data_IF_826755587481
#
_entry.id   IF_826755587481
#
_cell.length_a   1.000
_cell.length_b   1.000
_cell.length_c   1.000
_cell.angle_alpha   90.00
_cell.angle_beta   90.00
_cell.angle_gamma   90.00
#
_symmetry.space_group_name_H-M   'P 1'
#
loop_
_entity.id
_entity.type
_entity.pdbx_description
1 polymer ?
#
# COMPACT_ATOMS: atom_id res chain seq x y z
N UNK A 1 -17.49 -4.50 -1.95
CA UNK A 1 -16.23 -3.67 -2.17
C UNK A 1 -16.51 -2.85 -3.20
N UNK A 2 -16.89 -1.57 -3.75
CA UNK A 2 -17.32 -0.85 -4.13
C UNK A 2 -16.44 -0.18 -5.51
N UNK A 3 -16.62 -0.44 -6.27
CA UNK A 3 -15.91 -0.02 -7.81
C UNK A 3 -14.80 1.34 -7.92
N UNK A 4 -15.12 2.16 -7.44
CA UNK A 4 -14.18 3.39 -7.53
C UNK A 4 -12.93 2.92 -6.42
N UNK A 5 -12.84 2.09 -5.47
CA UNK A 5 -11.92 1.55 -5.02
C UNK A 5 -10.71 1.15 -5.30
N UNK A 6 -10.77 0.01 -5.65
CA UNK A 6 -9.50 -0.73 -7.21
C UNK A 6 -8.70 0.34 -8.11
N UNK A 7 -9.26 1.33 -8.90
CA UNK A 7 -8.60 2.16 -9.64
C UNK A 7 -8.08 3.14 -9.16
N UNK A 8 -8.85 3.61 -8.14
CA UNK A 8 -7.91 4.41 -7.18
C UNK A 8 -6.65 4.38 -6.49
N UNK A 9 -6.70 2.96 -5.91
CA UNK A 9 -5.50 2.42 -5.31
C UNK A 9 -4.54 1.91 -7.27
N UNK A 10 -4.45 1.60 -8.08
CA UNK A 10 -3.92 1.76 -8.81
C UNK A 10 -3.24 2.79 -9.41
N UNK A 11 -4.02 4.13 -9.19
CA UNK A 11 -3.54 5.43 -9.71
C UNK A 11 -2.31 5.97 -8.70
N UNK A 12 -2.85 5.54 -7.43
CA UNK A 12 -2.06 6.50 -6.41
C UNK A 12 -1.70 5.61 -4.72
N UNK A 13 -0.67 4.69 -4.97
CA UNK A 13 0.16 4.09 -3.76
C UNK A 13 1.50 5.12 -3.60
N UNK A 14 1.10 5.69 -2.41
CA UNK A 14 1.98 6.27 -1.97
C UNK A 14 2.75 5.13 -0.69
N UNK A 15 4.21 4.77 -1.23
CA UNK A 15 4.91 3.82 -0.50
C UNK A 15 5.67 4.79 0.65
N UNK A 16 5.05 4.34 1.92
CA UNK A 16 5.55 5.36 2.99
C UNK A 16 6.80 4.74 3.07
N UNK A 17 7.43 6.17 2.49
CA UNK A 17 9.01 6.14 3.51
C UNK A 17 9.54 5.88 4.70
N UNK A 18 8.89 5.78 5.31
CA UNK A 18 9.21 5.73 7.12
C UNK A 18 9.53 4.62 7.52
N UNK A 19 11.15 4.79 7.81
CA UNK A 19 11.72 3.22 8.11
C UNK A 19 10.87 2.36 8.75
N UNK A 20 11.24 1.07 9.42
CA UNK A 20 10.81 0.62 10.43
C UNK A 20 10.59 1.07 11.73
N UNK A 21 12.09 1.50 11.20
CA UNK A 21 12.47 2.19 13.03
C UNK A 21 11.41 3.25 13.35
N UNK A 22 11.32 4.42 12.19
CA UNK A 22 10.91 5.53 12.54
C UNK A 22 9.36 5.29 13.17
N UNK A 23 8.41 3.96 12.29
CA UNK A 23 7.13 3.71 12.87
C UNK A 23 7.24 2.97 14.24
N UNK A 24 8.19 2.35 14.71
CA UNK A 24 8.36 1.57 16.17
C UNK A 24 8.66 3.02 17.33
N UNK A 25 9.76 3.73 16.42
CA UNK A 25 9.67 5.55 17.92
C UNK A 25 8.07 5.92 17.96
N UNK A 26 7.69 5.83 16.58
CA UNK A 26 6.37 6.85 16.10
C UNK A 26 5.44 6.28 17.10
N UNK A 27 5.01 5.00 17.08
CA UNK A 27 4.35 4.01 18.36
C UNK A 27 4.80 3.86 19.47
N UNK A 28 6.02 4.63 20.37
CA UNK A 28 6.55 4.24 21.09
C UNK A 28 6.26 5.51 21.97
N UNK A 29 6.24 6.91 21.13
CA UNK A 29 6.11 8.22 21.94
C UNK A 29 4.75 8.48 21.89
N UNK A 30 3.33 7.76 21.31
CA UNK A 30 2.45 7.84 21.26
C UNK A 30 1.75 7.13 22.55
N UNK A 31 2.47 5.71 22.74
CA UNK A 31 1.81 4.77 23.58
C UNK A 31 2.58 5.76 25.05
N UNK A 32 3.96 6.55 24.79
CA UNK A 32 4.87 7.15 26.41
C UNK A 32 3.46 8.22 26.52
N UNK A 33 3.30 9.74 25.40
CA UNK A 33 2.14 10.66 25.67
C UNK A 33 1.05 10.27 26.02
N UNK A 34 0.38 9.40 25.74
CA UNK A 34 -0.52 8.85 26.13
C UNK A 34 -0.61 8.40 27.50
N UNK A 35 0.38 7.36 28.24
CA UNK A 35 0.24 6.86 29.08
C UNK A 35 0.60 8.27 30.24
N UNK A 36 1.47 9.30 30.37
CA UNK A 36 1.79 10.24 30.67
C UNK A 36 0.37 11.23 31.37
N UNK A 37 -0.12 11.04 30.17
CA UNK A 37 -1.60 11.81 30.09
C UNK A 37 -2.58 11.30 31.01
N UNK A 38 -2.63 9.66 30.58
CA UNK A 38 -3.12 9.03 32.12
C UNK A 38 -2.84 8.75 33.39
N UNK A 39 -1.42 8.61 33.67
CA UNK A 39 -0.53 9.25 34.50
C UNK A 39 -1.11 10.64 35.18
N UNK A 40 -0.91 11.67 34.44
CA UNK A 40 -1.19 12.78 35.09
C UNK A 40 -2.95 13.00 35.86
N UNK A 41 -3.88 12.54 34.62
CA UNK A 41 -5.23 12.70 35.01
C UNK A 41 -5.67 11.63 36.18
N UNK A 42 -4.81 10.51 36.60
CA UNK A 42 -5.25 9.66 37.51
C UNK A 42 -4.23 10.13 38.98
N UNK A 43 -3.41 10.50 39.07
CA UNK A 43 -3.01 11.84 39.95
C UNK A 43 -3.54 12.58 40.48
N UNK A 44 -4.00 13.63 39.43
CA UNK A 44 -4.54 14.54 39.90
C UNK A 44 -6.10 14.24 40.45
N UNK A 45 -6.82 13.29 40.28
CA UNK A 45 -7.72 12.83 41.05
C UNK A 45 -7.96 12.00 42.34
N UNK A 46 -6.39 11.34 41.83
CA UNK A 46 -6.75 10.01 43.22
C UNK A 46 -5.48 10.53 44.41
N UNK A 47 -4.80 11.82 43.61
CA UNK A 47 -3.42 11.87 44.45
C UNK A 47 -2.17 10.76 44.94
N UNK A 48 -1.07 11.08 45.39
CA UNK A 48 0.06 10.46 45.02
C UNK A 48 0.24 9.18 45.82
N UNK A 49 -0.75 8.21 45.51
CA UNK A 49 -0.96 6.99 46.15
C UNK A 49 0.28 5.70 45.37
N UNK A 50 0.69 4.89 45.59
CA UNK A 50 1.22 3.64 45.21
C UNK A 50 0.08 2.56 44.09
N UNK A 51 -1.37 3.18 44.84
CA UNK A 51 -2.23 2.14 44.09
C UNK A 51 -2.58 2.89 42.63
N UNK A 52 -2.34 4.31 42.43
CA UNK A 52 -2.52 5.08 41.45
C UNK A 52 -1.81 4.53 40.18
N UNK A 53 -0.33 4.11 40.95
CA UNK A 53 0.46 3.45 39.81
C UNK A 53 0.13 2.40 39.53
N UNK A 54 -0.07 1.58 40.45
CA UNK A 54 -0.27 0.23 39.71
C UNK A 54 -1.44 0.02 39.19
N UNK A 55 -2.57 1.01 39.15
CA UNK A 55 -3.59 1.28 38.04
C UNK A 55 -3.40 1.90 36.32
N UNK A 56 -2.35 2.60 36.98
CA UNK A 56 -2.45 3.41 35.41
C UNK A 56 -1.67 2.46 35.06
N UNK A 57 -0.57 1.55 35.22
CA UNK A 57 0.29 0.35 34.62
C UNK A 57 -0.83 -0.75 34.26
N UNK A 58 -1.83 -0.91 34.18
CA UNK A 58 -2.71 -1.92 33.62
C UNK A 58 -3.29 -1.08 32.92
N UNK A 59 -3.84 -0.08 33.01
CA UNK A 59 -4.18 0.90 31.84
C UNK A 59 -3.40 1.01 30.76
N UNK A 60 -2.10 1.07 31.11
CA UNK A 60 -0.74 1.16 30.24
C UNK A 60 -1.45 -0.24 28.62
N UNK A 61 -1.08 -1.43 30.10
CA UNK A 61 -1.79 -2.62 29.23
C UNK A 61 -2.74 -2.85 27.98
N UNK A 62 -3.87 -2.23 28.69
CA UNK A 62 -4.89 -1.98 27.96
C UNK A 62 -4.96 -0.96 26.70
N UNK A 63 -4.36 0.39 27.05
CA UNK A 63 -3.98 0.95 26.05
C UNK A 63 -3.00 0.42 24.68
N UNK A 64 -2.02 -0.42 25.33
CA UNK A 64 -0.85 -0.79 24.10
C UNK A 64 -1.50 -2.04 23.48
N UNK A 65 -2.53 -2.95 23.67
CA UNK A 65 -3.61 -4.34 23.55
C UNK A 65 -3.95 -3.46 22.15
N UNK A 66 -4.93 -2.10 22.88
CA UNK A 66 -5.91 -1.28 21.46
C UNK A 66 -4.82 -0.86 20.59
N UNK A 67 -3.63 -0.27 20.72
CA UNK A 67 -3.13 0.73 20.16
C UNK A 67 -2.47 -0.52 19.16
N UNK A 68 -2.23 -1.70 19.46
CA UNK A 68 -1.54 -2.79 18.64
C UNK A 68 -2.63 -3.29 17.63
N UNK A 69 -3.96 -3.77 18.25
CA UNK A 69 -4.94 -4.18 17.13
C UNK A 69 -5.07 -2.88 16.07
N UNK A 70 -4.98 -1.94 16.68
CA UNK A 70 -5.82 -1.17 15.61
C UNK A 70 -4.66 -0.77 14.44
N UNK A 71 -2.96 -1.14 15.09
CA UNK A 71 -1.90 -1.45 13.79
C UNK A 71 -2.23 -1.94 13.38
N UNK A 72 -2.54 -3.76 13.60
CA UNK A 72 -2.67 -5.05 12.74
C UNK A 72 -3.34 -4.50 11.89
N UNK A 73 -4.59 -3.85 11.83
CA UNK A 73 -5.57 -3.48 11.13
C UNK A 73 -5.33 -2.40 10.19
N UNK A 74 -4.65 -1.71 10.35
CA UNK A 74 -4.05 -0.35 9.58
C UNK A 74 -2.87 -1.34 8.35
N UNK A 75 -2.37 -1.89 9.16
CA UNK A 75 -0.97 -2.92 8.47
C UNK A 75 -1.72 -3.39 7.56
N UNK A 76 -3.16 -4.51 7.95
CA UNK A 76 -3.49 -5.49 6.79
C UNK A 76 -3.97 -4.55 5.23
N UNK A 77 -5.23 -3.91 5.84
CA UNK A 77 -5.08 -2.25 4.81
C UNK A 77 -4.39 -1.79 3.89
N UNK A 78 -2.82 -1.39 4.34
CA UNK A 78 -2.26 -1.18 3.50
C UNK A 78 -1.76 -2.29 2.49
N UNK A 79 -1.42 -3.29 3.49
CA UNK A 79 -1.16 -4.88 2.70
C UNK A 79 -2.11 -5.02 1.21
N UNK A 80 -3.27 -5.17 1.62
CA UNK A 80 -4.19 -5.25 0.51
C UNK A 80 -4.04 -4.04 -0.39
N UNK A 81 -3.85 -2.72 -0.62
CA UNK A 81 -3.90 -1.70 -1.09
C UNK A 81 -2.72 -2.09 -1.78
N UNK A 82 -1.65 -2.51 -1.39
CA UNK A 82 -0.52 -2.70 -1.80
C UNK A 82 -0.53 -4.10 -2.81
N UNK A 83 -0.32 -4.98 -2.11
CA UNK A 83 -1.27 -6.06 -3.37
C UNK A 83 -2.05 -6.05 -4.60
N UNK A 84 -3.34 -4.77 -4.28
CA UNK A 84 -3.76 -4.42 -5.41
C UNK A 84 -3.01 -3.75 -6.31
N UNK A 85 -2.07 -2.76 -6.15
CA UNK A 85 -1.52 -1.74 -7.00
C UNK A 85 -0.31 -2.87 -7.59
N UNK A 86 0.52 -3.53 -6.63
CA UNK A 86 1.27 -4.07 -7.44
C UNK A 86 0.56 -5.29 -8.45
N UNK A 87 -0.03 -5.70 -8.65
CA UNK A 87 -1.20 -6.28 -9.51
C UNK A 87 -1.48 -5.46 -10.54
N UNK A 88 -1.73 -4.49 -10.41
CA UNK A 88 -2.25 -3.50 -11.39
C UNK A 88 -0.68 -2.64 -12.34
N UNK A 89 0.57 -2.63 -11.85
CA UNK A 89 1.76 -2.25 -12.13
C UNK A 89 2.20 -3.53 -12.61
N UNK A 90 2.08 -4.96 -12.23
CA UNK A 90 2.38 -6.34 -13.31
C UNK A 90 1.83 -6.31 -14.30
N UNK A 91 0.53 -6.18 -14.13
CA UNK A 91 -0.38 -6.36 -15.69
C UNK A 91 -0.33 -5.13 -16.49
N UNK A 92 0.15 -3.91 -16.13
CA UNK A 92 0.45 -2.88 -17.03
C UNK A 92 1.33 -2.84 -17.34
N UNK A 93 2.30 -3.34 -16.95
CA UNK A 93 4.00 -3.70 -17.46
C UNK A 93 3.90 -5.17 -18.57
N UNK A 94 2.64 -5.86 -18.03
CA UNK A 94 2.44 -6.69 -19.45
C UNK A 94 1.85 -6.52 -20.88
N UNK A 95 0.69 -5.35 -20.44
CA UNK A 95 -0.12 -4.66 -21.91
C UNK A 95 1.37 -3.87 -22.33
N UNK A 96 2.37 -3.37 -21.55
CA UNK A 96 3.18 -2.22 -22.45
C UNK A 96 3.98 -2.96 -22.86
N UNK A 97 4.07 -4.08 -22.37
CA UNK A 97 5.31 -5.36 -22.99
C UNK A 97 4.95 -5.83 -24.26
N UNK A 98 3.67 -5.97 -24.87
CA UNK A 98 3.33 -6.21 -26.07
C UNK A 98 3.85 -5.64 -27.54
N UNK A 99 4.40 -5.69 -28.17
CA UNK A 99 5.27 -5.46 -28.83
C UNK A 99 4.53 -4.94 -29.83
N UNK A 100 3.56 -5.20 -30.83
CA UNK A 100 2.41 -4.73 -32.13
C UNK A 100 1.16 -4.26 -31.88
N UNK A 101 0.65 -3.15 -32.40
CA UNK A 101 -0.56 -2.67 -32.54
C UNK A 101 -1.82 -4.07 -32.42
N UNK A 102 -1.43 -5.26 -33.18
CA UNK A 102 -2.11 -6.22 -33.85
C UNK A 102 -2.06 -6.97 -32.80
N UNK A 103 -1.28 -7.39 -31.66
CA UNK A 103 -0.72 -8.16 -30.24
C UNK A 103 -2.03 -7.34 -29.77
N UNK A 104 -1.85 -5.99 -29.48
CA UNK A 104 -2.56 -5.38 -28.56
C UNK A 104 -4.16 -5.19 -28.84
N UNK A 105 -4.35 -5.68 -30.08
CA UNK A 105 -5.74 -5.59 -30.38
C UNK A 105 -6.82 -6.91 -30.07
N UNK A 106 -5.56 -8.28 -30.12
CA UNK A 106 -6.03 -9.28 -29.66
C UNK A 106 -6.05 -9.29 -28.46
N UNK A 107 -4.93 -8.41 -27.75
CA UNK A 107 -5.20 -8.92 -25.97
C UNK A 107 -6.81 -8.12 -26.16
N UNK A 108 -6.62 -6.97 -26.34
CA UNK A 108 -7.96 -6.56 -25.98
C UNK A 108 -9.18 -7.19 -26.44
N UNK A 109 -9.09 -8.24 -27.19
CA UNK A 109 -10.24 -8.60 -28.02
C UNK A 109 -10.37 -10.29 -26.69
N UNK A 110 -9.21 -10.40 -26.59
CA UNK A 110 -9.13 -12.38 -25.48
C UNK A 110 -9.68 -10.82 -23.97
N UNK A 111 -9.58 -10.43 -23.66
CA UNK A 111 -10.46 -9.55 -22.34
C UNK A 111 -11.94 -9.20 -22.49
N UNK A 112 -12.10 -8.30 -23.59
CA UNK A 112 -13.12 -8.14 -23.83
C UNK A 112 -14.33 -9.25 -23.96
N UNK A 113 -13.93 -10.60 -24.72
CA UNK A 113 -14.87 -11.70 -24.75
C UNK A 113 -14.89 -12.52 -23.28
N UNK A 114 -13.85 -12.30 -22.68
CA UNK A 114 -14.01 -12.88 -20.94
C UNK A 114 -15.21 -11.76 -20.38
N UNK A 115 -15.14 -10.45 -20.74
CA UNK A 115 -16.06 -9.67 -19.64
C UNK A 115 -17.27 -9.73 -20.09
N UNK A 116 -18.08 -9.77 -18.52
CA UNK A 116 -19.44 -9.95 -18.34
C UNK A 116 -20.29 -9.03 -19.77
N UNK A 117 -20.94 -9.23 -20.18
CA UNK A 117 -21.96 -8.32 -20.88
C UNK A 117 -21.42 -8.31 -22.25
N UNK A 118 -20.48 -8.70 -22.70
CA UNK A 118 -19.72 -8.78 -24.06
C UNK A 118 -19.68 -9.91 -24.88
N UNK A 119 -20.15 -10.03 -25.68
CA UNK A 119 -20.52 -10.90 -27.05
C UNK A 119 -20.64 -11.13 -28.41
N UNK A 120 -19.91 -11.95 -29.17
CA UNK A 120 -19.86 -11.58 -30.92
C UNK A 120 -18.51 -10.79 -30.81
N UNK A 121 -17.61 -10.54 -30.14
CA UNK A 121 -16.54 -10.18 -30.74
C UNK A 121 -15.47 -10.23 -31.32
N UNK A 122 -15.33 -9.72 -32.70
CA UNK A 122 -14.53 -10.35 -34.14
C UNK A 122 -13.33 -9.10 -34.05
N UNK A 123 -12.25 -9.66 -34.83
CA UNK A 123 -11.17 -8.39 -35.06
C UNK A 123 -11.67 -8.33 -36.53
N UNK A 124 -11.80 -6.86 -37.00
CA UNK A 124 -12.20 -6.78 -38.36
C UNK A 124 -11.03 -6.79 -39.05
N UNK A 125 -11.13 -8.29 -39.60
CA UNK A 125 -9.99 -8.33 -40.47
C UNK A 125 -9.99 -7.89 -41.99
N UNK A 126 -10.94 -6.49 -42.30
CA UNK A 126 -10.98 -5.83 -43.71
C UNK A 126 -9.76 -5.20 -44.10
N UNK A 127 -9.28 -5.90 -45.52
CA UNK A 127 -7.96 -5.14 -45.62
C UNK A 127 -8.14 -3.87 -46.36
N UNK A 128 -9.38 -2.98 -46.12
CA UNK A 128 -9.82 -1.86 -46.37
C UNK A 128 -9.34 -1.28 -45.34
N UNK A 129 -8.24 -0.59 -44.45
CA UNK A 129 -8.13 0.29 -43.47
C UNK A 129 -9.12 1.33 -43.70
N UNK A 130 -9.78 1.45 -44.33
CA UNK A 130 -10.47 2.95 -44.47
C UNK A 130 -11.39 3.60 -43.01
N UNK A 131 -11.74 2.85 -42.04
CA UNK A 131 -12.40 3.41 -40.83
C UNK A 131 -11.87 2.90 -39.73
N UNK A 132 -10.60 3.01 -39.18
CA UNK A 132 -10.09 3.11 -37.84
C UNK A 132 -10.38 1.92 -36.89
N UNK A 133 -11.38 1.16 -37.32
CA UNK A 133 -12.26 0.29 -35.86
C UNK A 133 -11.43 -1.22 -36.19
N UNK A 134 -11.09 -1.64 -35.09
CA UNK A 134 -10.70 -2.82 -35.30
C UNK A 134 -11.20 -4.11 -34.58
N UNK A 135 -11.90 -4.05 -34.24
CA UNK A 135 -13.30 -4.94 -33.13
C UNK A 135 -14.70 -4.32 -33.67
N UNK A 136 -15.26 -5.49 -34.00
CA UNK A 136 -16.78 -5.33 -33.57
C UNK A 136 -17.34 -5.84 -32.42
N UNK A 137 -18.10 -5.82 -31.65
CA UNK A 137 -19.10 -6.55 -30.37
C UNK A 137 -20.08 -6.67 -30.36
N UNK A 138 -20.91 -7.10 -29.50
CA UNK A 138 -22.21 -7.10 -29.08
C UNK A 138 -22.07 -6.27 -27.55
N UNK A 139 -22.40 -5.65 -26.91
CA UNK A 139 -22.50 -5.40 -25.60
C UNK A 139 -23.74 -5.22 -25.13
N UNK A 140 -24.62 -6.06 -24.14
CA UNK A 140 -25.99 -6.06 -23.99
C UNK A 140 -27.12 -6.41 -25.06
N UNK A 141 -26.39 -7.13 -26.07
CA UNK A 141 -26.71 -6.95 -26.79
C UNK A 141 -26.87 -5.45 -28.53
N UNK A 142 -26.17 -5.15 -27.95
CA UNK A 142 -26.07 -3.37 -28.68
C UNK A 142 -24.50 -3.78 -29.68
N UNK A 143 -24.85 -3.91 -30.73
CA UNK A 143 -24.02 -3.23 -31.26
C UNK A 143 -22.96 -1.99 -31.48
N UNK A 144 -21.47 -2.39 -31.20
CA UNK A 144 -20.26 -2.07 -30.25
C UNK A 144 -19.01 -1.83 -31.38
N UNK A 145 -18.59 -1.09 -32.17
CA UNK A 145 -17.18 -0.97 -32.56
C UNK A 145 -16.36 -0.42 -32.06
N UNK A 146 -15.03 -1.19 -31.35
CA UNK A 146 -14.19 -1.13 -30.70
C UNK A 146 -12.91 -0.18 -31.82
N UNK A 147 -12.02 1.02 -31.30
CA UNK A 147 -11.00 1.46 -31.83
C UNK A 147 -9.84 1.30 -30.85
N UNK A 148 -8.85 0.69 -31.44
CA UNK A 148 -7.74 0.06 -30.20
C UNK A 148 -6.28 1.26 -30.28
N UNK A 149 -5.90 2.17 -29.72
CA UNK A 149 -4.82 2.80 -29.91
C UNK A 149 -3.84 2.36 -28.51
N UNK A 150 -2.70 1.96 -29.44
CA UNK A 150 -1.33 1.68 -28.74
C UNK A 150 -0.78 3.04 -28.63
N UNK A 151 -0.03 3.61 -27.78
CA UNK A 151 0.64 4.25 -27.31
C UNK A 151 1.98 4.07 -26.91
N UNK A 152 3.31 4.64 -27.43
CA UNK A 152 4.35 4.19 -27.11
C UNK A 152 4.93 5.14 -25.46
N UNK A 153 4.07 5.94 -25.83
CA UNK A 153 4.54 7.16 -23.79
C UNK A 153 3.25 6.61 -23.66
N UNK A 154 3.57 6.22 -21.99
CA UNK A 154 2.60 6.32 -21.51
C UNK A 154 1.83 7.42 -20.97
N UNK A 155 2.20 8.26 -21.10
CA UNK A 155 2.06 9.60 -20.33
C UNK A 155 1.28 10.62 -21.59
N UNK A 156 1.47 10.00 -22.72
CA UNK A 156 1.13 10.36 -24.26
C UNK A 156 -0.51 10.42 -23.80
N UNK A 157 -1.18 11.64 -23.68
CA UNK A 157 -2.67 11.97 -23.68
C UNK A 157 -3.19 11.56 -25.51
N UNK A 158 -4.11 10.74 -25.92
CA UNK A 158 -4.90 10.70 -26.43
C UNK A 158 -5.55 11.74 -27.32
N UNK A 159 -5.21 12.14 -28.32
CA UNK A 159 -5.69 13.21 -28.72
C UNK A 159 -6.99 13.96 -29.09
N UNK A 160 -7.49 14.76 -29.55
CA UNK A 160 -9.25 14.70 -29.43
C UNK A 160 -9.45 14.10 -30.98
N UNK A 161 -8.47 14.45 -31.91
CA UNK A 161 -8.04 14.16 -33.58
C UNK A 161 -9.13 12.13 -33.46
N UNK A 162 -7.96 11.82 -32.30
CA UNK A 162 -8.77 10.48 -32.35
C UNK A 162 -10.41 10.07 -32.45
N UNK A 163 -10.96 11.23 -31.18
CA UNK A 163 -12.16 11.21 -31.23
C UNK A 163 -13.08 11.74 -31.98
N UNK A 164 -12.69 12.53 -32.88
CA UNK A 164 -13.41 13.24 -34.42
C UNK A 164 -13.26 12.00 -35.31
N UNK A 165 -12.00 11.31 -35.89
CA UNK A 165 -11.89 10.04 -36.58
C UNK A 165 -13.08 9.08 -36.33
N UNK A 166 -12.96 8.45 -34.79
CA UNK A 166 -14.38 7.84 -34.00
C UNK A 166 -15.63 8.20 -34.74
N UNK A 167 -15.87 9.40 -34.29
CA UNK A 167 -17.57 10.00 -34.66
C UNK A 167 -17.59 9.30 -36.97
N UNK A 168 -16.46 9.76 -37.17
CA UNK A 168 -16.95 9.53 -38.63
C UNK A 168 -16.74 8.39 -39.07
N UNK A 169 -16.35 7.50 -38.49
CA UNK A 169 -16.04 6.16 -38.97
C UNK A 169 -17.62 5.40 -38.16
N UNK A 170 -18.04 6.07 -37.04
CA UNK A 170 -19.53 5.56 -36.55
C UNK A 170 -20.50 6.16 -37.57
N UNK A 171 -20.63 7.03 -37.88
CA UNK A 171 -21.44 7.65 -39.20
C UNK A 171 -21.17 6.74 -40.62
N UNK A 172 -20.25 6.60 -41.35
CA UNK A 172 -19.79 5.96 -42.16
C UNK A 172 -20.41 4.42 -42.08
N UNK A 173 -20.43 3.81 -40.88
CA UNK A 173 -21.32 2.26 -40.65
C UNK A 173 -22.71 2.75 -40.03
N UNK A 174 -23.18 3.34 -39.99
CA UNK A 174 -24.21 3.98 -38.98
C UNK A 174 -24.50 3.57 -38.16
N UNK A 175 -23.31 3.75 -37.55
CA UNK A 175 -23.62 3.11 -36.08
C UNK A 175 -23.26 4.17 -34.61
N UNK A 176 -23.78 3.66 -33.82
CA UNK A 176 -24.49 5.18 -32.81
C UNK A 176 -23.05 4.63 -31.32
N UNK A 177 -22.84 3.55 -30.89
CA UNK A 177 -21.66 3.14 -30.07
C UNK A 177 -20.43 2.60 -30.36
N UNK A 178 -19.57 3.40 -29.56
CA UNK A 178 -18.37 3.41 -29.97
C UNK A 178 -17.09 3.35 -28.63
N UNK A 179 -16.52 2.48 -28.65
CA UNK A 179 -15.13 2.05 -27.49
C UNK A 179 -14.22 2.68 -28.05
N UNK A 180 -13.05 3.61 -27.11
CA UNK A 180 -11.85 3.42 -27.94
C UNK A 180 -10.83 2.97 -26.47
N UNK A 181 -10.45 1.81 -26.62
CA UNK A 181 -9.42 1.27 -25.72
C UNK A 181 -7.59 1.75 -25.92
N UNK A 182 -7.12 2.37 -24.42
CA UNK A 182 -5.94 2.14 -24.54
C UNK A 182 -5.22 1.72 -23.49
N UNK A 183 -3.71 1.85 -23.40
CA UNK A 183 -2.62 2.03 -22.84
C UNK A 183 -1.92 3.07 -22.60
N UNK A 184 -2.65 3.89 -22.97
CA UNK A 184 -2.10 5.72 -22.58
C UNK A 184 -3.35 6.03 -21.75
N UNK A 185 -3.69 7.25 -21.74
CA UNK A 185 -4.46 7.67 -20.44
C UNK A 185 -4.99 9.60 -21.72
N UNK A 186 -6.21 9.27 -21.27
CA UNK A 186 -7.24 10.60 -21.51
C UNK A 186 -7.20 11.81 -20.98
N UNK A 187 -6.25 12.90 -21.82
CA UNK A 187 -6.72 14.16 -20.98
C UNK A 187 -7.99 15.26 -21.14
N UNK A 188 -7.90 15.86 -20.00
CA UNK A 188 -9.47 16.49 -19.91
C UNK A 188 -10.30 16.96 -21.09
N UNK A 189 -9.07 17.38 -22.11
CA UNK A 189 -9.99 17.83 -23.54
C UNK A 189 -10.91 16.52 -24.43
N UNK A 190 -10.04 15.35 -24.05
CA UNK A 190 -10.28 14.82 -25.07
C UNK A 190 -11.96 14.08 -24.46
N UNK A 191 -11.67 13.88 -22.72
CA UNK A 191 -12.89 13.84 -21.72
C UNK A 191 -14.13 14.43 -22.07
N UNK A 192 -14.36 15.82 -22.05
CA UNK A 192 -14.97 17.24 -22.56
C UNK A 192 -15.44 17.31 -23.87
N UNK A 193 -14.65 16.24 -24.99
CA UNK A 193 -15.34 16.58 -26.20
C UNK A 193 -15.95 15.35 -26.44
N UNK A 194 -15.26 14.26 -25.97
CA UNK A 194 -16.51 12.78 -25.85
C UNK A 194 -18.01 13.33 -25.12
N UNK A 195 -17.88 13.67 -24.00
CA UNK A 195 -19.31 14.72 -23.08
C UNK A 195 -20.09 15.14 -24.25
N UNK A 196 -19.03 16.09 -25.06
CA UNK A 196 -20.26 16.72 -25.93
C UNK A 196 -21.04 15.95 -27.28
N UNK A 197 -20.19 14.84 -27.51
CA UNK A 197 -21.05 13.73 -28.41
C UNK A 197 -21.52 13.14 -28.08
N UNK A 198 -21.93 13.01 -26.79
CA UNK A 198 -22.85 12.01 -25.82
C UNK A 198 -24.29 12.34 -26.17
N UNK A 199 -24.60 13.41 -26.98
CA UNK A 199 -26.24 13.68 -27.28
C UNK A 199 -26.54 12.29 -28.57
N UNK A 200 -25.81 12.89 -29.64
CA UNK A 200 -26.00 11.81 -30.17
C UNK A 200 -24.73 10.37 -30.84
N UNK A 201 -24.15 10.25 -30.33
CA UNK A 201 -22.71 8.99 -30.62
C UNK A 201 -22.89 8.33 -28.54
N UNK A 202 -22.80 7.31 -28.35
CA UNK A 202 -22.39 6.75 -27.24
C UNK A 202 -20.89 6.05 -26.93
N UNK A 203 -19.64 6.97 -27.34
CA UNK A 203 -18.77 6.66 -27.14
C UNK A 203 -18.23 6.55 -25.61
N UNK A 204 -17.58 4.99 -25.44
CA UNK A 204 -16.75 5.10 -23.80
C UNK A 204 -15.17 4.72 -24.03
N UNK A 205 -14.49 5.68 -23.37
CA UNK A 205 -13.25 5.93 -22.97
C UNK A 205 -12.56 5.11 -22.20
N UNK A 206 -11.97 4.09 -22.34
CA UNK A 206 -11.12 2.82 -21.56
C UNK A 206 -9.58 3.18 -21.72
N UNK A 207 -9.34 3.68 -20.75
CA UNK A 207 -7.65 4.36 -20.52
C UNK A 207 -7.20 2.88 -19.68
N UNK A 208 -5.48 2.84 -19.55
CA UNK A 208 -5.14 2.11 -19.37
C UNK A 208 -5.55 1.23 -18.03
N UNK A 209 -5.74 2.54 -17.03
CA UNK A 209 -6.49 2.10 -15.48
C UNK A 209 -7.82 1.21 -15.54
N UNK A 210 -8.41 1.80 -16.40
CA UNK A 210 -9.99 1.07 -17.14
C UNK A 210 -9.49 -0.21 -17.46
N UNK A 211 -8.76 -0.66 -18.70
CA UNK A 211 -8.33 -2.14 -18.88
C UNK A 211 -7.77 -2.96 -18.04
N UNK A 212 -6.78 -1.99 -17.27
CA UNK A 212 -6.60 -3.07 -16.29
C UNK A 212 -7.84 -4.12 -15.29
N UNK A 213 -8.57 -3.09 -15.04
CA UNK A 213 -9.95 -3.35 -14.39
C UNK A 213 -10.56 -4.33 -14.99
N UNK A 214 -10.70 -3.77 -16.35
CA UNK A 214 -11.50 -4.96 -17.29
C UNK A 214 -10.52 -6.57 -17.60
N UNK A 215 -9.51 -6.32 -17.67
CA UNK A 215 -8.36 -7.56 -17.34
C UNK A 215 -8.72 -8.58 -16.30
N UNK A 216 -8.40 -7.51 -14.98
CA UNK A 216 -9.08 -8.58 -13.76
C UNK A 216 -10.70 -8.88 -14.05
N UNK A 217 -11.41 -8.29 -14.46
CA UNK A 217 -12.80 -8.68 -14.22
C UNK A 217 -12.72 -10.07 -15.42
N UNK A 218 -11.92 -9.74 -16.34
CA UNK A 218 -12.13 -11.27 -17.30
C UNK A 218 -10.70 -12.15 -16.53
N UNK A 219 -10.75 -11.98 -15.52
CA UNK A 219 -9.91 -13.24 -14.93
C UNK A 219 -8.40 -13.71 -16.16
N UNK A 220 -8.23 -12.45 -16.94
CA UNK A 220 -7.32 -12.74 -17.73
C UNK A 220 -5.87 -12.98 -17.38
N UNK A 221 -4.89 -13.84 -18.35
CA UNK A 221 -3.57 -14.41 -18.08
C UNK A 221 -2.82 -13.15 -17.61
N UNK A 222 -2.88 -11.55 -18.10
CA UNK A 222 -2.43 -10.90 -17.95
C UNK A 222 -2.30 -10.05 -16.26
N UNK A 223 -3.43 -10.54 -15.59
CA UNK A 223 -3.73 -10.02 -14.44
C UNK A 223 -2.99 -11.03 -14.04
N UNK A 224 -1.78 -10.85 -12.36
CA UNK A 224 -1.19 -11.78 -11.53
C UNK A 224 -2.23 -12.50 -10.90
N UNK A 225 -2.03 -13.41 -11.21
CA UNK A 225 -2.30 -14.55 -10.07
C UNK A 225 -2.24 -13.78 -8.37
N UNK A 226 -3.32 -14.45 -7.66
CA UNK A 226 -2.88 -13.52 -5.79
C UNK A 226 -1.32 -14.26 -5.66
N UNK A 227 -1.28 -15.29 -5.47
CA UNK A 227 -0.10 -16.18 -5.12
C UNK A 227 1.32 -15.63 -5.66
N UNK A 228 1.35 -15.42 -7.20
CA UNK A 228 2.50 -14.55 -7.59
C UNK A 228 2.77 -13.35 -6.58
N UNK A 229 1.09 -12.38 -6.86
CA UNK A 229 1.94 -11.06 -6.08
C UNK A 229 2.19 -11.54 -4.95
N UNK A 230 1.77 -12.39 -3.51
CA UNK A 230 2.47 -12.66 -2.56
C UNK A 230 3.87 -13.19 -2.41
N UNK A 231 3.93 -13.56 -3.44
CA UNK A 231 5.67 -14.28 -3.46
C UNK A 231 6.56 -12.80 -3.94
N UNK A 232 6.31 -11.73 -4.66
CA UNK A 232 6.65 -10.47 -5.21
C UNK A 232 6.75 -9.69 -3.95
N UNK A 233 5.71 -10.28 -2.97
CA UNK A 233 5.63 -8.99 -1.74
C UNK A 233 7.13 -9.90 -1.00
N UNK A 234 7.23 -11.34 -0.89
CA UNK A 234 7.75 -11.71 0.11
C UNK A 234 9.41 -11.33 -0.34
N UNK A 235 9.83 -11.84 -1.76
CA UNK A 235 10.83 -11.17 -2.19
C UNK A 235 11.42 -9.69 -1.60
N UNK A 236 10.60 -8.84 -2.03
CA UNK A 236 10.89 -7.64 -1.70
C UNK A 236 10.99 -7.30 -0.15
N UNK A 237 10.70 -8.40 0.49
CA UNK A 237 10.41 -8.04 2.17
C UNK A 237 11.97 -8.88 2.89
N UNK A 238 12.11 -10.04 1.91
CA UNK A 238 12.97 -10.37 2.36
C UNK A 238 14.33 -9.60 1.75
N UNK A 239 14.40 -9.05 0.81
CA UNK A 239 15.95 -8.14 0.22
C UNK A 239 15.76 -6.95 1.07
N UNK A 240 14.71 -6.22 1.52
CA UNK A 240 14.81 -5.46 2.73
C UNK A 240 14.97 -5.80 4.13
N UNK A 241 15.55 -6.79 3.86
CA UNK A 241 15.88 -6.89 5.40
C UNK A 241 16.82 -7.69 5.26
N UNK A 242 17.50 -8.51 4.72
CA UNK A 242 19.15 -7.95 4.33
C UNK A 242 20.05 -7.04 3.98
N UNK A 243 19.58 -5.93 3.70
CA UNK A 243 19.72 -4.66 3.68
C UNK A 243 19.63 -3.87 4.90
N UNK A 244 19.03 -4.37 5.96
CA UNK A 244 18.85 -3.68 7.18
C UNK A 244 19.58 -4.30 8.32
N UNK A 245 20.40 -3.67 8.56
CA UNK A 245 21.44 -4.18 9.82
C UNK A 245 20.42 -3.66 11.22
N UNK A 246 19.63 -4.87 11.99
CA UNK A 246 18.40 -3.98 12.76
C UNK A 246 19.18 -3.08 13.61
N UNK A 247 18.92 -1.55 13.93
CA UNK A 247 19.42 -1.00 14.99
C UNK A 247 18.49 -1.26 16.32
N UNK A 248 17.10 -2.16 15.93
CA UNK A 248 17.19 -2.61 17.41
C UNK A 248 17.97 -3.52 17.84
N UNK A 249 18.47 -4.14 17.45
CA UNK A 249 19.74 -5.03 17.52
C UNK A 249 20.82 -4.10 18.41
N UNK A 250 21.05 -2.78 17.83
CA UNK A 250 22.25 -1.70 18.44
C UNK A 250 21.62 -1.37 19.80
N UNK A 251 20.45 -0.98 19.86
CA UNK A 251 19.81 -0.13 20.86
C UNK A 251 19.23 -1.38 21.50
N UNK A 252 18.43 -2.26 21.74
CA UNK A 252 17.63 -2.64 23.31
C UNK A 252 17.74 -3.69 22.89
N UNK A 253 18.84 -4.42 21.09
CA UNK A 253 19.51 -5.91 20.82
C UNK A 253 20.07 -6.50 22.28
N UNK A 254 20.87 -5.93 23.28
CA UNK A 254 21.33 -6.14 24.32
C UNK A 254 21.05 -6.78 25.13
N UNK A 255 20.73 -7.94 25.67
CA UNK A 255 20.11 -7.72 27.61
C UNK A 255 20.52 -7.37 28.51
N UNK A 256 21.90 -7.14 28.19
CA UNK A 256 23.08 -6.53 29.19
C UNK A 256 22.64 -5.16 29.44
N UNK A 257 22.05 -4.47 28.52
CA UNK A 257 21.22 -2.88 28.78
C UNK A 257 20.42 -2.61 29.64
N UNK A 258 19.31 -3.66 29.78
CA UNK A 258 18.53 -3.70 30.65
C UNK A 258 19.01 -3.50 32.19
N UNK A 259 20.22 -3.81 32.84
CA UNK A 259 20.68 -3.75 34.03
C UNK A 259 20.80 -2.17 34.32
N UNK A 260 21.08 -1.67 33.00
CA UNK A 260 21.32 0.05 33.18
C UNK A 260 19.89 0.31 33.23
N UNK A 261 19.69 0.06 32.81
CA UNK A 261 17.91 0.99 32.52
C UNK A 261 17.44 0.59 34.22
N UNK A 262 17.60 -0.89 34.37
CA UNK A 262 17.06 -0.70 35.80
C UNK A 262 17.59 -0.15 37.10
N UNK A 263 19.02 -0.32 36.76
CA UNK A 263 19.63 0.94 37.81
C UNK A 263 19.56 2.29 37.66
N UNK A 264 19.31 2.39 36.63
CA UNK A 264 18.78 4.26 36.58
C UNK A 264 17.29 4.34 37.19
N UNK A 265 16.47 3.50 36.91
CA UNK A 265 15.14 3.58 37.51
C UNK A 265 15.12 3.56 38.67
N UNK A 266 15.75 2.66 39.71
CA UNK A 266 16.09 2.73 41.01
C UNK A 266 16.83 4.09 41.43
N UNK A 267 17.76 4.37 40.71
CA UNK A 267 18.29 5.45 41.17
C UNK A 267 17.62 6.91 41.30
N UNK A 268 16.89 7.18 39.86
CA UNK A 268 15.41 7.81 39.96
C UNK A 268 14.39 7.36 41.02
N UNK A 269 14.05 6.88 41.39
CA UNK A 269 12.89 6.04 42.34
C UNK A 269 13.25 6.69 43.66
N UNK A 270 14.76 6.13 44.03
CA UNK A 270 15.07 6.66 44.92
C UNK A 270 15.18 8.06 45.51
N UNK A 271 15.54 8.71 44.20
CA UNK A 271 15.33 10.50 44.17
C UNK A 271 14.02 10.87 44.54
N UNK A 272 13.12 10.05 44.08
CA UNK A 272 11.98 10.82 43.73
C UNK A 272 11.34 10.43 45.64
N UNK A 273 11.78 9.02 46.06
CA UNK A 273 11.33 9.19 47.75
C UNK A 273 12.46 10.10 48.62
N UNK A 274 13.59 10.64 48.01
CA UNK A 274 13.93 11.79 49.13
C UNK A 274 13.22 12.94 48.81
N UNK A 275 12.89 13.05 47.36
CA UNK A 275 12.05 14.24 47.51
C UNK A 275 10.44 14.43 47.06
N UNK A 276 10.19 13.44 47.45
CA UNK A 276 8.94 13.30 47.64
C UNK A 276 7.69 14.53 48.25
N UNK A 277 8.39 15.16 49.03
CA UNK A 277 7.38 16.08 49.48
C UNK A 277 7.93 18.01 49.24
N UNK A 278 8.59 18.27 47.98
CA UNK A 278 9.02 18.76 47.56
C UNK A 278 9.23 19.07 45.98
N UNK A 279 8.17 19.93 45.41
CA UNK A 279 7.78 19.99 43.97
C UNK A 279 7.82 19.18 42.95
N UNK A 280 6.98 19.50 41.97
CA UNK A 280 7.23 19.10 40.41
C UNK A 280 8.13 18.49 40.17
N UNK A 281 9.68 18.83 40.79
CA UNK A 281 10.25 17.51 39.90
C UNK A 281 10.19 16.18 40.63
N UNK A 282 9.70 16.09 41.68
CA UNK A 282 9.20 14.31 41.87
C UNK A 282 8.74 13.57 41.26
N UNK A 283 7.84 14.43 40.31
CA UNK A 283 7.12 13.76 39.82
C UNK A 283 7.79 13.75 38.17
N UNK A 284 8.69 14.38 38.32
CA UNK A 284 9.74 14.32 36.61
C UNK A 284 10.16 13.06 36.95
N UNK A 285 10.55 12.96 38.56
CA UNK A 285 11.96 11.78 38.52
C UNK A 285 11.19 10.55 38.92
N UNK A 286 10.32 10.24 39.01
CA UNK A 286 9.12 9.07 39.07
C UNK A 286 8.55 9.00 37.54
N UNK A 287 8.50 9.66 36.43
CA UNK A 287 7.97 9.75 35.25
C UNK A 287 9.54 8.95 34.64
N UNK A 288 10.25 9.27 34.39
CA UNK A 288 11.71 8.79 34.12
C UNK A 288 12.39 7.61 34.92
N UNK A 289 11.85 7.60 36.09
CA UNK A 289 12.15 6.16 36.79
C UNK A 289 11.55 5.40 35.59
N UNK A 290 10.44 5.13 35.47
CA UNK A 290 9.45 4.36 34.88
C UNK A 290 9.45 4.33 33.39
N UNK A 291 9.84 5.32 32.50
CA UNK A 291 10.30 4.97 31.25
C UNK A 291 11.67 3.99 31.12
N UNK A 292 12.72 4.61 32.44
CA UNK A 292 13.96 3.72 32.08
C UNK A 292 13.36 1.83 32.67
N UNK A 293 12.25 1.76 33.69
CA UNK A 293 11.53 0.64 33.92
C UNK A 293 11.22 -0.10 32.72
N UNK A 294 10.39 0.78 31.32
CA UNK A 294 9.75 -0.47 30.75
C UNK A 294 10.88 -0.26 29.99
N UNK A 295 11.91 0.86 29.34
CA UNK A 295 13.28 0.33 28.36
C UNK A 295 13.80 -0.84 28.87
N UNK A 296 13.72 -1.16 30.54
CA UNK A 296 15.10 -2.62 30.93
C UNK A 296 13.96 -3.64 30.54
N UNK A 297 12.40 -3.69 30.90
CA UNK A 297 11.62 -4.67 30.47
C UNK A 297 11.92 -5.27 29.04
N UNK A 298 11.37 -3.99 28.50
CA UNK A 298 11.61 -4.00 26.82
C UNK A 298 12.90 -4.81 26.02
N UNK A 299 13.87 -4.39 26.82
CA UNK A 299 15.62 -4.97 26.57
C UNK A 299 15.51 -6.42 26.84
N UNK A 300 14.76 -6.89 27.61
CA UNK A 300 14.80 -8.40 28.25
C UNK A 300 14.16 -9.25 27.68
N UNK A 301 12.45 -8.43 27.39
CA UNK A 301 11.82 -9.07 26.17
C UNK A 301 12.14 -9.73 24.59
N UNK A 302 13.32 -8.29 24.25
CA UNK A 302 13.70 -8.11 22.74
C UNK A 302 14.82 -8.57 22.50
N UNK A 303 15.76 -8.36 23.76
CA UNK A 303 17.16 -8.34 23.45
C UNK A 303 17.78 -9.81 23.20
N UNK A 304 18.62 -9.67 22.46
CA UNK A 304 19.02 -11.01 22.27
C UNK A 304 20.25 -11.54 23.03
N UNK A 305 20.74 -12.72 23.29
CA UNK A 305 21.76 -13.22 24.13
C UNK A 305 22.94 -12.93 23.47
N UNK A 306 24.09 -12.56 24.14
CA UNK A 306 25.29 -12.32 23.90
C UNK A 306 25.66 -13.59 22.63
N UNK A 307 25.69 -15.10 23.22
CA UNK A 307 25.81 -16.39 22.59
C UNK A 307 25.42 -16.41 20.98
N UNK A 308 23.93 -15.55 21.21
CA UNK A 308 23.18 -15.60 19.62
C UNK A 308 23.61 -13.99 18.86
N UNK A 309 24.33 -13.05 19.48
CA UNK A 309 24.93 -11.92 18.72
C UNK A 309 26.48 -12.62 18.41
N UNK A 310 27.28 -13.27 19.37
CA UNK A 310 28.38 -13.75 18.94
C UNK A 310 28.30 -15.14 17.69
N UNK A 311 27.09 -16.29 17.57
CA UNK A 311 26.82 -16.71 16.60
C UNK A 311 26.39 -15.91 15.41
N UNK A 312 25.74 -14.99 15.49
CA UNK A 312 25.46 -14.44 13.89
C UNK A 312 26.94 -13.38 13.06
N UNK A 313 27.55 -12.73 14.12
CA UNK A 313 29.05 -12.54 13.82
C UNK A 313 29.86 -13.25 13.15
N UNK A 314 30.02 -14.52 13.87
CA UNK A 314 30.71 -16.08 13.59
C UNK A 314 30.66 -16.17 12.16
N UNK A 315 29.01 -16.58 11.35
CA UNK A 315 27.73 -16.58 10.53
C UNK A 315 28.36 -15.16 9.28
N UNK A 316 28.48 -14.40 9.57
CA UNK A 316 28.59 -12.78 8.74
C UNK A 316 29.86 -12.96 8.41
N UNK A 317 30.37 -13.17 9.29
CA UNK A 317 32.30 -12.90 9.28
C UNK A 317 33.10 -14.22 8.72
N UNK A 318 32.74 -14.98 8.61
CA UNK A 318 33.51 -16.39 7.88
C UNK A 318 34.67 -16.79 8.87
N UNK A 319 34.73 -16.34 10.24
CA UNK A 319 36.00 -16.77 10.92
C UNK A 319 35.13 -17.58 12.35
N UNK A 320 35.86 -18.88 12.03
CA UNK A 320 36.15 -19.71 13.58
C UNK A 320 36.67 -19.28 14.92
N UNK A 321 35.78 -19.37 15.56
CA UNK A 321 36.66 -19.18 16.94
C UNK A 321 38.10 -19.54 17.46
N UNK A 322 39.00 -18.85 17.23
CA UNK A 322 40.27 -18.92 17.74
C UNK A 322 40.08 -19.16 19.55
#
# INVERSE_FOLDING_TARGET
MKRDNYIKNYIHYRENQKTALARQIEFVSVLLVLWICTALIMLSIWGYDLTVLALTFIILLGEYKLLSLIRQIKLEHRLNRYKIWLSGKKCQQSIDETATSGEFQQLVQEILENTSHFSKVKVNKSKVKTHGIDLTAQYKNLPVVVRCEKTTDQENKISIQCLHEMVDDLDKLGMKNGIIVTNGIFGNKSRAAAEKYKKDYAITLIDRYNLIEYARKANHKIFPAPHIVEQLITERQEQKSADLIPLSSRLIGDRHKAAGYFTAASILGFMYYLINNISFFSIIYLLFALVNVTLGIMCLLHGKSRYELTAINIIDTGKEPG
#
